data_IF_204460442418
#
_entry.id   IF_204460442418
#
_cell.length_a   1.000
_cell.length_b   1.000
_cell.length_c   1.000
_cell.angle_alpha   90.00
_cell.angle_beta   90.00
_cell.angle_gamma   90.00
#
_symmetry.space_group_name_H-M   'P 1'
#
loop_
_entity.id
_entity.type
_entity.pdbx_description
1 polymer ?
#
# COMPACT_ATOMS: atom_id res chain seq x y z
N UNK A 1 2.25 24.90 -22.50
CA UNK A 1 1.80 24.97 -21.53
C UNK A 1 2.81 24.04 -20.58
N UNK A 2 2.94 24.73 -18.70
CA UNK A 2 3.37 23.56 -18.58
C UNK A 2 3.65 22.12 -18.40
N UNK A 3 4.49 21.52 -17.97
CA UNK A 3 4.20 20.35 -17.69
C UNK A 3 3.78 19.97 -16.64
N UNK A 4 2.78 18.81 -16.55
CA UNK A 4 1.69 18.36 -15.21
C UNK A 4 1.67 17.19 -15.05
N UNK A 5 1.32 16.73 -14.26
CA UNK A 5 1.52 15.11 -14.42
C UNK A 5 -0.10 14.83 -14.33
N UNK A 6 -0.82 13.96 -15.66
CA UNK A 6 -2.54 13.40 -15.68
C UNK A 6 -2.33 11.76 -15.22
N UNK A 7 -3.26 11.46 -14.98
CA UNK A 7 -3.49 10.08 -14.78
C UNK A 7 -4.80 9.13 -14.86
N UNK A 8 -4.77 8.58 -15.91
CA UNK A 8 -6.53 7.78 -15.86
C UNK A 8 -6.64 6.82 -14.33
N UNK A 9 -7.26 7.86 -13.70
CA UNK A 9 -7.72 7.23 -12.47
C UNK A 9 -8.32 5.90 -12.30
N UNK A 10 -9.56 5.58 -12.75
CA UNK A 10 -10.07 4.15 -12.79
C UNK A 10 -9.65 3.03 -13.50
N UNK A 11 -8.43 3.19 -14.26
CA UNK A 11 -7.15 2.04 -15.30
C UNK A 11 -6.42 2.10 -14.12
N UNK A 12 -6.14 2.89 -13.31
CA UNK A 12 -4.99 3.24 -12.33
C UNK A 12 -5.44 2.23 -11.30
N UNK A 13 -7.06 2.61 -10.74
CA UNK A 13 -7.30 1.59 -9.48
C UNK A 13 -7.25 0.13 -10.13
N UNK A 14 -7.92 -0.18 -10.92
CA UNK A 14 -8.19 -1.19 -11.51
C UNK A 14 -7.03 -2.39 -11.46
N UNK A 15 -5.86 -1.33 -12.25
CA UNK A 15 -4.71 -2.44 -12.13
C UNK A 15 -4.14 -2.57 -10.84
N UNK A 16 -4.28 -1.52 -9.64
CA UNK A 16 -3.85 -1.62 -8.57
C UNK A 16 -4.72 -2.68 -7.44
N UNK A 17 -5.93 -2.86 -7.98
CA UNK A 17 -6.75 -3.49 -7.17
C UNK A 17 -5.99 -5.08 -7.94
N UNK A 18 -5.80 -5.75 -9.02
CA UNK A 18 -5.89 -6.53 -9.36
C UNK A 18 -4.75 -7.20 -9.55
N UNK A 19 -3.59 -6.07 -10.27
CA UNK A 19 -2.35 -6.93 -10.38
C UNK A 19 -1.16 -6.64 -8.99
N UNK A 20 -1.56 -5.54 -8.36
CA UNK A 20 -0.64 -5.61 -7.11
C UNK A 20 -0.93 -6.23 -6.24
N UNK A 21 -2.07 -7.23 -5.94
CA UNK A 21 -2.34 -8.14 -4.99
C UNK A 21 -1.21 -9.63 -5.27
N UNK A 22 -1.08 -9.81 -6.35
CA UNK A 22 -0.52 -10.87 -6.93
C UNK A 22 0.99 -11.04 -6.54
N UNK A 23 1.46 -9.68 -7.17
CA UNK A 23 3.01 -9.01 -6.70
C UNK A 23 3.17 -9.31 -5.38
N UNK A 24 2.47 -8.81 -4.43
CA UNK A 24 2.18 -8.89 -3.20
C UNK A 24 2.39 -10.26 -1.90
N UNK A 25 1.80 -11.32 -3.23
CA UNK A 25 1.14 -12.63 -2.67
C UNK A 25 2.91 -13.15 -3.14
N UNK A 26 3.37 -13.11 -4.56
CA UNK A 26 4.62 -13.52 -4.60
C UNK A 26 5.57 -12.79 -3.77
N UNK A 27 5.77 -11.30 -3.09
CA UNK A 27 6.78 -10.99 -2.81
C UNK A 27 6.65 -11.77 -1.41
N UNK A 28 5.28 -12.27 -0.56
CA UNK A 28 5.38 -13.29 0.99
C UNK A 28 6.06 -14.31 0.15
N UNK A 29 5.01 -15.13 -0.28
CA UNK A 29 5.70 -16.24 -0.90
C UNK A 29 7.20 -16.52 -0.91
N UNK A 30 8.41 -15.77 -1.99
CA UNK A 30 9.27 -15.28 -1.88
C UNK A 30 10.02 -15.04 -0.47
N UNK A 31 9.26 -14.89 0.45
CA UNK A 31 9.97 -14.52 1.93
C UNK A 31 9.80 -15.48 2.63
N UNK A 32 9.16 -16.72 2.18
CA UNK A 32 8.59 -17.96 2.90
C UNK A 32 7.61 -17.40 4.26
N UNK A 33 7.36 -16.16 4.21
CA UNK A 33 5.87 -16.08 5.64
C UNK A 33 5.06 -15.69 4.63
N UNK A 34 3.82 -15.75 5.67
CA UNK A 34 2.20 -15.29 5.59
C UNK A 34 2.07 -14.15 5.65
N UNK A 35 1.03 -13.62 5.58
CA UNK A 35 0.25 -12.34 5.84
C UNK A 35 0.10 -11.88 7.03
N UNK A 36 0.13 -12.90 7.72
CA UNK A 36 -0.57 -13.39 9.59
C UNK A 36 1.07 -13.17 10.11
N UNK A 37 1.90 -13.33 9.52
CA UNK A 37 3.43 -13.24 10.21
C UNK A 37 4.19 -11.70 10.18
N UNK A 38 3.31 -10.72 9.64
CA UNK A 38 3.72 -9.37 9.42
C UNK A 38 3.29 -8.88 10.67
N UNK A 39 4.39 -8.20 11.17
CA UNK A 39 4.41 -7.36 12.24
C UNK A 39 3.28 -5.91 11.69
N UNK A 40 4.06 -5.56 10.28
CA UNK A 40 3.37 -3.67 9.88
C UNK A 40 3.09 -4.12 7.71
N UNK A 41 2.36 -3.85 7.50
CA UNK A 41 1.94 -3.89 5.88
C UNK A 41 1.96 -2.43 5.85
N UNK A 42 3.16 -1.70 4.92
CA UNK A 42 3.30 -0.97 4.89
C UNK A 42 3.24 -0.33 2.70
N UNK A 43 1.79 -0.20 2.42
CA UNK A 43 1.37 0.05 0.95
C UNK A 43 2.52 1.29 0.29
N UNK A 44 2.58 1.52 -0.79
CA UNK A 44 2.31 2.97 -1.47
C UNK A 44 1.28 3.88 -0.78
N UNK A 45 1.45 5.11 -0.36
CA UNK A 45 -0.23 6.15 -0.20
C UNK A 45 -0.77 6.49 -1.20
N UNK A 46 -1.17 5.50 -2.18
CA UNK A 46 -1.65 5.94 -3.47
C UNK A 46 -3.05 6.83 -3.21
N UNK A 47 -4.08 5.93 -2.46
CA UNK A 47 -5.70 6.28 -2.37
C UNK A 47 -5.62 5.02 -1.34
N UNK A 48 -6.59 5.82 0.06
CA UNK A 48 -7.18 4.98 0.99
C UNK A 48 -7.43 4.14 0.43
N UNK A 49 -8.55 3.69 -0.40
CA UNK A 49 -9.72 2.44 -1.16
C UNK A 49 -8.52 1.51 -1.54
N UNK A 50 -7.68 1.86 -2.02
CA UNK A 50 -6.64 0.95 -2.74
C UNK A 50 -6.03 0.19 -1.57
N UNK A 51 -5.38 0.68 -0.80
CA UNK A 51 -4.84 0.31 0.65
C UNK A 51 -6.17 -0.69 1.27
N UNK A 52 -6.59 0.10 1.51
CA UNK A 52 -8.21 -1.24 2.11
C UNK A 52 -8.27 -2.46 1.10
N UNK A 53 -8.37 -2.03 -0.05
CA UNK A 53 -8.71 -3.52 -1.24
C UNK A 53 -7.27 -4.28 -0.87
N UNK A 54 -6.24 -4.05 -1.09
CA UNK A 54 -4.99 -4.84 -1.11
C UNK A 54 -5.01 -5.26 0.21
N UNK A 55 -5.12 -4.80 1.62
CA UNK A 55 -5.41 -5.58 2.86
C UNK A 55 -6.23 -6.63 2.94
N UNK A 56 -7.12 -6.28 2.49
CA UNK A 56 -8.72 -7.26 2.62
C UNK A 56 -8.13 -8.08 1.41
N UNK A 57 -7.77 -8.20 0.21
CA UNK A 57 -7.44 -9.44 -0.74
C UNK A 57 -6.17 -10.29 -0.14
N UNK A 58 -5.49 -9.59 0.52
CA UNK A 58 -4.07 -10.65 0.90
C UNK A 58 -4.68 -11.21 2.44
N UNK A 59 -5.81 -10.82 2.73
CA UNK A 59 -6.13 -11.35 3.95
C UNK A 59 -5.21 -10.93 5.36
N UNK A 60 -4.85 -9.68 5.42
CA UNK A 60 -4.16 -8.99 5.93
C UNK A 60 -4.82 -9.02 7.48
N UNK A 61 -5.05 -9.61 8.49
CA UNK A 61 -5.27 -9.62 9.81
C UNK A 61 -5.65 -8.27 10.64
N UNK A 62 -6.26 -8.12 11.50
CA UNK A 62 -6.45 -6.98 12.34
C UNK A 62 -5.41 -6.65 13.02
N UNK A 63 -4.23 -7.59 13.34
CA UNK A 63 -3.26 -7.59 14.67
C UNK A 63 -2.07 -7.01 13.74
N UNK A 64 -2.11 -6.99 12.24
CA UNK A 64 -1.11 -6.34 11.22
C UNK A 64 -1.48 -5.00 11.24
N UNK A 65 -0.62 -4.18 11.76
CA UNK A 65 -0.33 -2.36 11.54
C UNK A 65 -0.76 -2.17 10.30
N UNK A 66 -1.46 -1.28 9.83
CA UNK A 66 -1.52 -0.91 8.45
C UNK A 66 -0.54 0.30 8.23
N UNK A 67 -0.08 0.62 7.44
CA UNK A 67 0.62 2.13 7.21
C UNK A 67 -0.61 3.12 6.34
N UNK A 68 -1.01 3.94 7.32
CA UNK A 68 -2.31 4.79 6.46
C UNK A 68 -1.88 6.21 6.52
N UNK A 69 -0.62 6.34 6.57
CA UNK A 69 -0.50 7.85 6.37
C UNK A 69 -0.57 8.86 5.28
N UNK A 70 -1.53 8.06 4.25
CA UNK A 70 -2.14 8.86 3.52
C UNK A 70 -3.16 10.03 4.13
N UNK A 71 -3.65 9.61 5.05
CA UNK A 71 -4.63 10.50 5.51
C UNK A 71 -4.68 12.12 6.06
N UNK A 72 -3.06 11.95 6.36
CA UNK A 72 -2.45 13.51 6.67
C UNK A 72 -1.42 13.65 5.88
N UNK A 73 -0.73 13.20 4.96
CA UNK A 73 0.25 13.39 4.19
C UNK A 73 -0.09 13.48 2.85
N UNK A 74 -1.05 12.78 2.34
CA UNK A 74 -1.51 12.67 0.54
C UNK A 74 -1.04 11.53 0.20
N UNK A 75 -0.32 11.27 -1.41
CA UNK A 75 0.17 10.90 -1.89
C UNK A 75 1.32 11.52 -2.08
N UNK A 76 2.50 11.06 -1.58
CA UNK A 76 3.87 11.84 -1.01
C UNK A 76 5.05 10.78 -2.62
N UNK A 77 4.02 10.56 -3.36
CA UNK A 77 5.07 9.28 -4.51
C UNK A 77 5.95 8.51 -4.14
N UNK A 78 7.51 8.05 -3.67
CA UNK A 78 8.58 7.64 -4.32
C UNK A 78 8.48 7.75 -1.98
N UNK A 79 7.74 8.76 -1.94
CA UNK A 79 8.50 9.12 0.10
C UNK A 79 7.62 8.81 0.27
N UNK A 80 6.53 8.00 0.10
CA UNK A 80 5.42 7.53 0.94
C UNK A 80 5.85 6.11 1.73
N UNK A 81 6.52 5.04 1.04
CA UNK A 81 6.34 4.20 2.16
C UNK A 81 7.65 4.31 2.58
N UNK A 82 9.09 4.96 2.77
CA UNK A 82 9.73 5.51 3.94
C UNK A 82 8.59 6.54 5.14
N UNK A 83 7.80 7.32 4.90
CA UNK A 83 7.30 8.64 5.79
C UNK A 83 6.39 7.63 6.39
N UNK A 84 5.61 6.57 5.54
CA UNK A 84 4.86 5.37 6.53
C UNK A 84 5.47 4.77 7.22
N UNK A 85 6.56 4.27 7.25
CA UNK A 85 7.27 3.40 7.79
C UNK A 85 7.62 4.28 9.13
N UNK A 86 8.21 5.79 8.95
CA UNK A 86 8.65 6.29 9.88
C UNK A 86 8.07 6.75 11.30
N UNK A 87 6.67 6.98 10.28
CA UNK A 87 5.41 7.63 11.24
C UNK A 87 5.38 6.33 12.39
N UNK A 88 5.14 4.62 11.50
CA UNK A 88 4.57 3.45 12.48
C UNK A 88 5.65 2.82 13.47
N UNK A 89 7.47 3.58 13.24
CA UNK A 89 8.20 3.11 14.06
C UNK A 89 8.49 3.78 15.39
N UNK A 90 7.31 5.51 15.46
CA UNK A 90 7.56 6.73 16.16
C UNK A 90 6.36 6.14 17.18
N UNK A 91 5.08 5.61 16.68
CA UNK A 91 3.79 5.74 17.15
C UNK A 91 4.48 4.14 18.14
#
# INVERSE_FOLDING_TARGET
GFPTLRQDGPSVFRWAVYDMVEIAKEALDAAGVQASDLAAFVPHQANMRIIDNLAKQLGVPDSVVIGRDIAENGNTSSASIPLATHRLLKE
#
